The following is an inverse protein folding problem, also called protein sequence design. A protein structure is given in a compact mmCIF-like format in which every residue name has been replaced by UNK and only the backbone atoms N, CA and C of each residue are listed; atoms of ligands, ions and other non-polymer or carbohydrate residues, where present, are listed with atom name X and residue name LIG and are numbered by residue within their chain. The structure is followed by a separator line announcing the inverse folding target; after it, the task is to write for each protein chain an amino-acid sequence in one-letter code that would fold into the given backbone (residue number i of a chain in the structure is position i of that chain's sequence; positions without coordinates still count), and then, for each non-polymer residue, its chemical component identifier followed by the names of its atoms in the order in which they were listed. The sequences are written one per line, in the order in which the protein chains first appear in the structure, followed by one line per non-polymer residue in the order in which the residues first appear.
data_IF_944822290156
#
_entry.id   IF_944822290156
#
_cell.length_a   1.000
_cell.length_b   1.000
_cell.length_c   1.000
_cell.angle_alpha   90.00
_cell.angle_beta   90.00
_cell.angle_gamma   90.00
#
_symmetry.space_group_name_H-M   'P 1'
#
loop_
_entity.id
_entity.type
_entity.pdbx_description
1 polymer ?
#
# COMPACT_ATOMS: atom_id res chain seq x y z
N UNK A 1 5.66 -22.57 13.21
CA UNK A 1 4.76 -22.51 11.64
C UNK A 1 5.70 -21.99 10.87
N UNK A 2 6.27 -22.23 10.22
CA UNK A 2 7.04 -21.17 9.16
C UNK A 2 5.90 -20.73 8.09
N UNK A 3 6.35 -19.20 7.75
CA UNK A 3 5.26 -19.05 6.76
C UNK A 3 5.65 -19.46 5.56
N UNK A 4 4.64 -19.87 4.57
CA UNK A 4 5.49 -20.51 3.64
C UNK A 4 5.78 -19.35 2.10
N UNK A 5 6.49 -19.51 1.19
CA UNK A 5 6.61 -18.94 0.04
C UNK A 5 5.57 -18.36 -0.44
N UNK A 6 4.29 -19.10 -1.06
CA UNK A 6 3.46 -19.44 -1.64
C UNK A 6 2.47 -17.88 -0.95
N UNK A 7 2.14 -17.82 0.75
CA UNK A 7 1.62 -17.42 1.77
C UNK A 7 2.06 -15.83 1.19
N UNK A 8 3.30 -16.25 1.56
CA UNK A 8 4.40 -14.29 1.18
C UNK A 8 3.64 -13.94 -0.22
N UNK A 9 4.00 -14.37 -0.90
CA UNK A 9 3.99 -13.76 -2.03
C UNK A 9 2.40 -13.69 -2.51
N UNK A 10 1.41 -14.21 -2.04
CA UNK A 10 -0.07 -13.76 -2.37
C UNK A 10 -0.41 -12.27 -0.73
N UNK A 11 0.31 -12.86 0.12
CA UNK A 11 -0.18 -11.64 0.80
C UNK A 11 0.31 -10.31 0.10
N UNK A 12 2.01 -10.37 0.14
CA UNK A 12 2.36 -9.30 -1.12
C UNK A 12 1.61 -8.68 -2.46
N UNK A 13 1.13 -9.76 -3.06
CA UNK A 13 0.32 -9.11 -4.14
C UNK A 13 -1.00 -8.08 -3.79
N UNK A 14 -1.26 -8.65 -2.15
CA UNK A 14 -3.05 -8.92 -1.56
C UNK A 14 -2.55 -6.95 -0.63
N UNK A 15 -1.62 -6.54 -0.49
CA UNK A 15 -1.13 -5.42 -0.01
C UNK A 15 -1.13 -4.53 -1.24
N UNK A 16 -0.69 -5.03 -2.18
CA UNK A 16 -0.36 -4.14 -3.45
C UNK A 16 -1.38 -3.46 -4.39
N UNK A 17 -2.51 -4.68 -4.21
CA UNK A 17 -3.39 -4.26 -4.99
C UNK A 17 -4.73 -3.54 -4.07
N UNK A 18 -4.64 -3.64 -2.66
CA UNK A 18 -4.98 -3.13 -1.91
C UNK A 18 -5.01 -1.55 -1.84
N UNK A 19 -3.74 -1.43 -2.12
CA UNK A 19 -2.84 0.43 -2.08
C UNK A 19 -3.44 0.55 -3.32
N UNK A 20 -3.59 -0.03 -4.58
CA UNK A 20 -3.72 0.57 -5.84
C UNK A 20 -5.49 1.11 -5.51
N UNK A 21 -6.30 -0.25 -5.00
CA UNK A 21 -7.22 0.57 -5.22
C UNK A 21 -7.95 1.77 -4.08
N UNK A 22 -7.35 1.80 -3.22
CA UNK A 22 -7.54 2.25 -1.72
C UNK A 22 -7.07 3.83 -2.52
N UNK A 23 -5.78 3.98 -3.34
CA UNK A 23 -5.50 5.13 -4.13
C UNK A 23 -6.17 5.76 -4.93
N UNK A 24 -7.15 4.89 -5.85
CA UNK A 24 -7.58 5.02 -7.06
C UNK A 24 -8.92 5.56 -6.11
N UNK A 25 -9.61 5.14 -5.37
CA UNK A 25 -11.01 5.75 -4.94
C UNK A 25 -11.16 7.33 -3.56
N UNK A 26 -9.91 7.42 -3.27
CA UNK A 26 -9.32 8.46 -2.60
C UNK A 26 -9.16 9.62 -3.75
N UNK A 27 -8.46 9.12 -5.36
CA UNK A 27 -8.69 10.05 -6.15
C UNK A 27 -9.40 10.65 -6.33
N UNK A 28 -10.55 9.53 -6.54
CA UNK A 28 -11.81 9.52 -7.29
C UNK A 28 -12.78 11.00 -6.34
N UNK A 29 -12.66 10.62 -4.89
CA UNK A 29 -13.45 11.39 -3.95
C UNK A 29 -12.76 12.49 -3.68
N UNK A 30 -11.52 12.81 -4.05
CA UNK A 30 -10.81 14.37 -3.79
C UNK A 30 -11.07 15.22 -5.09
N UNK A 31 -11.17 14.38 -6.34
CA UNK A 31 -11.80 14.99 -7.51
C UNK A 31 -13.32 15.66 -7.38
N UNK A 32 -13.79 14.43 -6.97
CA UNK A 32 -15.50 15.16 -6.69
C UNK A 32 -15.78 16.45 -5.27
N UNK A 33 -14.76 16.40 -4.49
CA UNK A 33 -14.65 17.30 -3.37
C UNK A 33 -13.96 18.37 -3.82
N UNK A 34 -12.78 18.35 -4.81
CA UNK A 34 -12.27 19.47 -5.52
C UNK A 34 -13.41 20.19 -6.10
N UNK A 35 -14.12 19.90 -7.41
CA UNK A 35 -14.68 19.99 -8.39
C UNK A 35 -16.22 20.36 -7.85
N UNK A 36 -16.62 20.47 -6.40
CA UNK A 36 -18.15 20.57 -6.37
C UNK A 36 -18.16 21.55 -4.62
N UNK A 37 -17.36 21.07 -3.75
CA UNK A 37 -17.84 21.63 -2.09
C UNK A 37 -16.20 22.39 -2.55
N UNK A 38 -15.14 23.00 -2.68
CA UNK A 38 -14.39 23.92 -2.46
C UNK A 38 -13.88 24.80 -3.57
N UNK A 39 -14.72 24.22 -4.51
CA UNK A 39 -15.01 25.39 -5.94
C UNK A 39 -16.24 26.18 -5.49
N UNK A 40 -17.31 26.00 -5.22
CA UNK A 40 -18.47 26.34 -4.80
C UNK A 40 -18.66 27.02 -3.57
N UNK A 41 -17.60 26.30 -2.05
CA UNK A 41 -17.54 26.94 -1.28
C UNK A 41 -16.64 27.67 -0.36
N UNK A 42 -16.77 28.86 -1.05
CA UNK A 42 -15.47 29.76 -0.60
C UNK A 42 -15.50 30.93 0.63
N UNK A 43 -16.73 31.41 0.76
CA UNK A 43 -16.63 32.31 1.83
C UNK A 43 -17.50 32.16 2.47
N UNK A 44 -17.12 31.48 3.48
CA UNK A 44 -17.84 30.11 4.71
C UNK A 44 -16.93 30.29 5.77
N UNK A 45 -17.35 30.12 7.05
CA UNK A 45 -16.11 29.37 8.34
C UNK A 45 -16.24 28.01 8.02
N UNK A 46 -17.59 27.24 7.51
CA UNK A 46 -18.12 26.25 6.92
C UNK A 46 -16.73 25.51 6.41
N UNK A 47 -16.53 26.15 5.29
CA UNK A 47 -15.28 25.77 4.09
C UNK A 47 -14.07 25.91 4.81
N UNK A 48 -13.82 26.59 5.14
CA UNK A 48 -12.82 26.47 6.34
C UNK A 48 -12.04 25.38 7.10
N UNK A 49 -13.78 24.94 7.80
CA UNK A 49 -13.28 24.06 8.64
C UNK A 49 -13.43 22.54 7.70
N UNK A 50 -14.33 22.78 6.89
CA UNK A 50 -14.07 21.42 5.81
C UNK A 50 -12.57 21.29 5.17
N UNK A 51 -12.06 22.30 4.69
CA UNK A 51 -10.68 22.20 3.87
C UNK A 51 -9.87 21.95 4.56
N UNK A 52 -10.03 22.13 6.13
CA UNK A 52 -9.04 21.74 6.73
C UNK A 52 -9.15 19.93 7.39
N UNK A 53 -10.40 19.56 7.29
CA UNK A 53 -10.55 18.04 7.45
C UNK A 53 -10.25 17.34 6.34
N UNK A 54 -10.17 17.95 4.88
CA UNK A 54 -10.14 17.48 3.83
C UNK A 54 -8.77 17.33 3.62
N UNK A 55 -7.74 18.17 4.00
CA UNK A 55 -6.43 17.94 4.29
C UNK A 55 -5.78 17.06 5.19
N UNK A 56 -6.28 17.11 6.42
CA UNK A 56 -6.05 15.84 7.28
C UNK A 56 -6.55 14.41 6.77
N UNK A 57 -7.46 14.29 6.25
CA UNK A 57 -8.02 13.26 5.33
C UNK A 57 -7.37 12.77 4.18
N UNK A 58 -6.92 13.42 2.96
CA UNK A 58 -5.69 13.22 2.17
C UNK A 58 -4.85 12.68 2.51
N UNK A 59 -3.76 13.46 3.17
CA UNK A 59 -2.67 12.88 4.12
C UNK A 59 -2.74 11.18 4.54
N UNK A 60 -4.13 11.33 5.50
CA UNK A 60 -3.70 9.85 5.79
C UNK A 60 -4.06 8.77 5.48
N UNK A 61 -5.12 9.36 4.24
CA UNK A 61 -5.15 8.23 3.03
C UNK A 61 -4.10 8.22 1.87
N UNK A 62 -3.11 9.09 2.04
CA UNK A 62 -1.81 8.69 1.14
C UNK A 62 -0.95 7.61 2.61
N UNK A 63 -0.91 8.06 3.32
CA UNK A 63 0.04 7.10 4.38
C UNK A 63 -0.17 5.63 4.33
N UNK A 64 -2.05 5.49 4.27
CA UNK A 64 -2.38 4.07 4.49
C UNK A 64 -1.56 3.43 3.04
N UNK A 65 -1.62 3.89 1.65
CA UNK A 65 -1.37 3.22 0.87
C UNK A 65 0.25 3.03 0.72
N UNK A 66 0.92 3.94 0.97
CA UNK A 66 2.43 4.00 1.38
C UNK A 66 2.69 2.55 2.28
N UNK A 67 1.85 2.77 3.31
CA UNK A 67 2.11 1.45 4.60
C UNK A 67 1.48 0.45 3.59
N UNK A 68 0.51 0.07 3.08
CA UNK A 68 0.34 -1.35 2.23
C UNK A 68 1.05 -1.74 1.11
N UNK A 69 1.97 -0.83 0.36
CA UNK A 69 2.97 -1.00 -0.62
C UNK A 69 3.96 -1.10 0.54
N UNK A 70 4.48 -0.91 1.14
CA UNK A 70 5.87 -1.25 1.62
C UNK A 70 5.89 -2.45 2.89
N UNK A 71 4.48 -2.92 3.18
CA UNK A 71 3.78 -4.15 3.70
C UNK A 71 4.51 -5.13 2.17
N UNK A 72 3.89 -4.44 0.93
CA UNK A 72 3.87 -5.52 0.09
C UNK A 72 5.42 -5.84 -0.22
N UNK A 73 6.11 -5.10 -0.45
CA UNK A 73 7.71 -5.02 -0.67
C UNK A 73 8.32 -5.59 0.49
N UNK A 74 8.33 -5.36 1.44
CA UNK A 74 8.38 -6.06 2.97
C UNK A 74 8.31 -7.73 2.59
N UNK A 75 6.91 -8.03 2.53
CA UNK A 75 6.42 -9.57 2.06
C UNK A 75 7.35 -10.36 0.80
N UNK A 76 7.53 -9.30 -0.08
CA UNK A 76 8.07 -9.88 -1.58
C UNK A 76 9.72 -9.94 -1.18
N UNK A 77 10.61 -9.06 -0.69
CA UNK A 77 11.75 -9.09 -0.25
C UNK A 77 11.89 -10.27 0.45
N UNK A 78 10.72 -10.88 1.71
CA UNK A 78 11.51 -11.89 2.62
C UNK A 78 11.59 -13.00 1.55
N UNK A 79 10.15 -13.18 1.07
CA UNK A 79 10.06 -14.34 -0.36
C UNK A 79 10.90 -14.78 -0.87
N UNK A 80 12.07 -13.44 -1.30
CA UNK A 80 13.18 -13.74 -2.23
C UNK A 80 14.26 -14.32 -1.85
N UNK A 81 13.88 -13.96 -0.26
CA UNK A 81 15.83 -14.29 0.72
C UNK A 81 15.22 -15.97 1.35
N UNK A 82 14.03 -16.38 1.22
CA UNK A 82 13.69 -17.53 1.52
C UNK A 82 14.31 -18.75 0.04
N UNK A 83 13.57 -18.13 -0.99
CA UNK A 83 13.85 -18.76 -2.21
C UNK A 83 15.71 -18.98 -2.42
N UNK A 84 16.43 -18.10 -1.74
CA UNK A 84 17.80 -18.25 -2.19
C UNK A 84 18.26 -18.88 -1.39
N UNK A 85 18.21 -18.79 -0.26
CA UNK A 85 18.40 -19.39 0.86
C UNK A 85 18.25 -21.01 0.76
N UNK A 86 17.02 -21.57 -0.03
CA UNK A 86 16.83 -23.17 -0.99
C UNK A 86 17.82 -23.23 -1.87
N UNK A 87 17.58 -22.53 -2.85
CA UNK A 87 18.69 -22.54 -3.74
C UNK A 87 20.12 -22.54 -3.65
N UNK A 88 20.80 -22.16 -2.10
CA UNK A 88 21.81 -22.44 -1.70
C UNK A 88 22.24 -23.38 -1.17
N UNK A 89 21.30 -23.54 -0.40
CA UNK A 89 21.13 -25.11 0.11
C UNK A 89 21.27 -26.04 -1.08
N UNK A 90 20.40 -25.75 -2.07
CA UNK A 90 20.58 -27.18 -2.90
C UNK A 90 21.66 -27.31 -3.73
N UNK A 91 22.37 -26.46 -4.06
CA UNK A 91 24.09 -26.31 -4.46
C UNK A 91 25.50 -26.58 -3.34
N UNK A 92 24.73 -26.72 -1.72
CA UNK A 92 25.97 -26.87 -1.38
C UNK A 92 25.82 -28.88 -1.05
N UNK A 93 24.34 -29.10 -1.43
CA UNK A 93 24.27 -30.80 -0.90
C UNK A 93 24.49 -31.12 -2.89
N UNK A 94 24.13 -31.01 -3.90
CA UNK A 94 25.09 -31.32 -4.67
C UNK A 94 26.33 -31.46 -5.35
N UNK A 95 27.16 -30.21 -4.36
CA UNK A 95 28.62 -30.11 -4.50
C UNK A 95 29.13 -31.36 -3.91
N UNK A 96 28.41 -32.12 -2.33
CA UNK A 96 29.16 -32.86 -1.79
C UNK A 96 28.18 -34.39 -2.07
N UNK A 97 27.87 -34.64 -3.30
CA UNK A 97 27.31 -35.81 -3.86
C UNK A 97 28.28 -35.48 -4.97
#
# INVERSE_FOLDING_TARGET
MKVDIATLDTMAGRCRAEAADTSARHATLSAGINSSVLEGWTDSQAAVQFSELYEKWRLSSQGVSEALTGMGQLLTSVSSAYQQHEAEMAARIGAML
#
